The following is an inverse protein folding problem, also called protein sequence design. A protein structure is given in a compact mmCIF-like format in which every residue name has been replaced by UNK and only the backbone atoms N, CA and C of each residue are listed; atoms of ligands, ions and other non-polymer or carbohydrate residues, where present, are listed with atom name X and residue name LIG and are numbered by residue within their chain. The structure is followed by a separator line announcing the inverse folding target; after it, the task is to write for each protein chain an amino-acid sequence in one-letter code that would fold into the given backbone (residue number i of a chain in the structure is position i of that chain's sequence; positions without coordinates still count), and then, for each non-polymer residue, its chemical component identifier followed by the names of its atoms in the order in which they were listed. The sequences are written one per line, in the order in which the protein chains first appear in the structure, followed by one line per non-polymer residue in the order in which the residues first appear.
data_IF_490369050371
#
_entry.id   IF_490369050371
#
_cell.length_a   1.000
_cell.length_b   1.000
_cell.length_c   1.000
_cell.angle_alpha   90.00
_cell.angle_beta   90.00
_cell.angle_gamma   90.00
#
_symmetry.space_group_name_H-M   'P 1'
#
loop_
_entity.id
_entity.type
_entity.pdbx_description
1 polymer ?
#
# COMPACT_ATOMS: atom_id res chain seq x y z
N UNK A 1 -10.19 24.77 6.37
CA UNK A 1 -9.41 24.66 5.47
C UNK A 1 -8.63 23.05 5.85
N UNK A 2 -7.98 23.21 6.90
CA UNK A 2 -6.85 21.66 7.05
C UNK A 2 -7.44 20.48 6.37
N UNK A 3 -9.00 19.97 6.75
CA UNK A 3 -9.24 19.16 5.74
C UNK A 3 -9.39 19.18 4.37
N UNK A 4 -9.87 19.78 3.83
CA UNK A 4 -9.24 20.21 2.06
C UNK A 4 -7.61 20.02 2.09
N UNK A 5 -6.77 20.69 2.52
CA UNK A 5 -5.01 20.54 2.30
C UNK A 5 -4.79 19.00 2.77
N UNK A 6 -5.62 17.95 4.37
CA UNK A 6 -5.44 17.30 3.96
C UNK A 6 -6.13 16.03 2.78
N UNK A 7 -6.71 16.47 2.46
CA UNK A 7 -7.52 14.98 1.48
C UNK A 7 -6.86 15.40 -0.41
N UNK A 8 -6.40 16.53 -0.21
CA UNK A 8 -5.34 17.02 -1.74
C UNK A 8 -4.23 15.94 -1.57
N UNK A 9 -3.30 16.41 -0.19
CA UNK A 9 -2.30 15.46 0.22
C UNK A 9 -2.66 14.16 -0.13
N UNK A 10 -3.49 13.54 0.21
CA UNK A 10 -3.81 12.22 0.35
C UNK A 10 -4.47 11.89 -1.01
N UNK A 11 -4.79 12.41 -1.94
CA UNK A 11 -5.10 12.16 -3.50
C UNK A 11 -3.54 12.19 -4.05
N UNK A 12 -2.73 13.14 -4.00
CA UNK A 12 -1.04 12.79 -4.33
C UNK A 12 -0.69 11.83 -3.92
N UNK A 13 -0.74 11.70 -2.66
CA UNK A 13 -0.37 10.13 -2.71
C UNK A 13 -1.00 8.68 -2.87
N UNK A 14 -2.06 9.19 -3.25
CA UNK A 14 -2.31 7.91 -3.75
C UNK A 14 -2.22 7.74 -5.40
N UNK A 15 -2.53 8.79 -5.82
CA UNK A 15 -1.80 8.89 -7.46
C UNK A 15 0.17 8.70 -7.72
N UNK A 16 0.50 9.21 -6.75
CA UNK A 16 1.87 8.81 -6.94
C UNK A 16 2.25 7.12 -6.51
N UNK A 17 1.93 6.43 -5.52
CA UNK A 17 2.25 5.03 -5.27
C UNK A 17 1.56 4.51 -6.74
N UNK A 18 0.02 4.55 -6.58
CA UNK A 18 -0.44 3.99 -7.60
C UNK A 18 0.57 4.37 -9.39
N UNK A 19 1.31 5.37 -9.69
CA UNK A 19 2.28 5.80 -10.80
C UNK A 19 3.41 4.88 -10.51
N UNK A 20 4.23 4.88 -9.18
CA UNK A 20 4.95 4.21 -8.89
C UNK A 20 4.93 2.85 -9.81
N UNK A 21 3.76 1.96 -9.15
CA UNK A 21 3.35 0.58 -9.60
C UNK A 21 3.24 0.70 -11.03
N UNK A 22 2.68 1.57 -11.45
CA UNK A 22 3.00 1.52 -13.17
C UNK A 22 4.18 1.62 -14.15
N UNK A 23 4.59 2.58 -13.51
CA UNK A 23 6.24 2.86 -13.95
C UNK A 23 7.21 2.02 -13.47
N UNK A 24 6.91 0.98 -12.45
CA UNK A 24 7.97 0.04 -11.88
C UNK A 24 7.90 -1.35 -12.78
N UNK A 25 6.41 -1.71 -13.29
CA UNK A 25 5.95 -2.70 -13.56
C UNK A 25 5.73 -3.18 -14.86
N UNK A 26 4.39 -1.94 -15.27
CA UNK A 26 3.51 -2.20 -16.33
C UNK A 26 3.30 -1.01 -17.31
N UNK A 27 4.76 0.16 -17.42
CA UNK A 27 4.82 0.65 -17.98
C UNK A 27 4.31 0.84 -19.79
N UNK A 28 4.69 -0.15 -19.97
CA UNK A 28 4.00 -0.66 -21.67
C UNK A 28 2.67 -1.26 -21.68
N UNK A 29 1.64 -1.44 -21.02
CA UNK A 29 0.82 -2.26 -20.71
C UNK A 29 -0.83 -1.01 -20.42
N UNK A 30 -1.24 -0.91 -21.63
CA UNK A 30 -2.20 0.11 -21.94
C UNK A 30 -3.35 -0.42 -20.89
N UNK A 31 -3.49 -1.44 -20.04
CA UNK A 31 -4.75 -0.90 -19.24
C UNK A 31 -4.35 -0.51 -18.07
N UNK A 32 -2.55 -0.84 -17.83
CA UNK A 32 -2.74 -0.65 -16.27
C UNK A 32 -2.17 0.94 -16.08
N UNK A 33 -2.05 1.93 -17.69
CA UNK A 33 -2.28 3.26 -17.76
C UNK A 33 -3.90 3.48 -17.46
N UNK A 34 -4.65 2.91 -18.01
CA UNK A 34 -6.02 2.68 -17.65
C UNK A 34 -6.48 2.55 -16.06
N UNK A 35 -5.97 1.97 -15.83
CA UNK A 35 -6.25 1.51 -13.96
C UNK A 35 -5.68 3.20 -13.20
N UNK A 36 -4.32 3.38 -13.63
CA UNK A 36 -4.14 4.55 -12.71
C UNK A 36 -4.46 5.84 -13.67
N UNK A 37 -5.57 5.95 -14.57
CA UNK A 37 -6.19 6.91 -15.09
C UNK A 37 -7.30 6.98 -14.20
N UNK A 38 -8.12 5.65 -14.08
CA UNK A 38 -9.27 5.36 -13.54
C UNK A 38 -9.19 5.53 -11.43
N UNK A 39 -8.35 5.47 -11.24
CA UNK A 39 -7.53 5.73 -9.80
C UNK A 39 -7.50 7.45 -9.10
N UNK A 40 -7.09 7.60 -10.40
CA UNK A 40 -6.78 9.47 -10.10
C UNK A 40 -7.95 10.13 -10.26
N UNK A 41 -8.88 9.54 -11.37
CA UNK A 41 -10.34 10.54 -11.82
C UNK A 41 -10.97 10.27 -10.89
N UNK A 42 -11.15 8.81 -10.11
CA UNK A 42 -11.84 8.75 -9.47
C UNK A 42 -11.65 9.13 -7.79
N UNK A 43 -10.35 9.27 -7.18
CA UNK A 43 -9.99 10.10 -6.70
C UNK A 43 -10.48 11.99 -6.45
N UNK A 44 -10.02 12.19 -7.93
CA UNK A 44 -10.17 13.65 -7.99
C UNK A 44 -11.59 13.99 -8.17
N UNK A 45 -12.36 13.07 -8.59
CA UNK A 45 -13.86 13.22 -8.38
C UNK A 45 -14.28 13.19 -6.78
N UNK A 46 -14.09 12.08 -5.96
CA UNK A 46 -14.49 12.41 -4.85
C UNK A 46 -13.79 13.54 -4.20
N UNK A 47 -12.95 14.23 -4.21
CA UNK A 47 -11.99 15.59 -3.85
C UNK A 47 -13.12 16.31 -4.24
N UNK A 48 -13.09 16.70 -5.58
CA UNK A 48 -13.72 17.88 -6.26
C UNK A 48 -15.71 17.77 -5.80
N UNK A 49 -16.42 16.41 -5.36
CA UNK A 49 -17.51 16.50 -4.88
C UNK A 49 -17.70 16.44 -3.87
N UNK A 50 -16.75 16.38 -3.07
CA UNK A 50 -16.73 16.83 -1.54
C UNK A 50 -16.30 18.35 -1.58
N UNK A 51 -15.95 18.88 -2.27
CA UNK A 51 -15.32 20.22 -1.66
C UNK A 51 -16.91 21.02 -2.71
N UNK A 52 -17.40 20.90 -3.06
CA UNK A 52 -18.53 21.19 -3.51
C UNK A 52 -19.50 20.71 -2.79
N UNK A 53 -19.66 19.83 -2.04
CA UNK A 53 -20.42 19.44 -0.81
C UNK A 53 -20.08 20.17 0.42
N UNK A 54 -19.17 21.14 0.43
CA UNK A 54 -18.61 21.40 1.72
C UNK A 54 -18.13 20.38 2.99
N UNK A 55 -18.12 20.72 4.00
CA UNK A 55 -18.10 19.81 5.26
C UNK A 55 -16.95 19.17 5.24
N UNK A 56 -15.80 19.92 5.00
CA UNK A 56 -14.46 19.03 5.04
C UNK A 56 -14.01 18.46 6.54
N UNK A 57 -15.00 18.82 7.69
CA UNK A 57 -14.62 18.95 8.92
C UNK A 57 -15.30 16.62 9.06
N UNK A 58 -16.58 16.85 8.42
CA UNK A 58 -16.99 15.06 8.60
C UNK A 58 -16.44 14.41 7.27
N UNK A 59 -16.75 15.40 6.09
CA UNK A 59 -16.02 14.69 5.16
C UNK A 59 -16.46 12.93 4.49
N UNK A 60 -17.60 13.38 4.19
CA UNK A 60 -18.22 11.75 4.45
C UNK A 60 -18.16 10.96 3.06
N UNK A 61 -18.42 12.19 2.36
CA UNK A 61 -17.91 11.21 0.97
C UNK A 61 -16.11 11.19 0.84
N UNK A 62 -15.30 11.89 0.77
CA UNK A 62 -13.97 11.73 0.51
C UNK A 62 -13.68 10.56 1.17
N UNK A 63 -13.79 10.55 2.68
CA UNK A 63 -12.80 9.96 3.98
C UNK A 63 -13.65 8.35 3.85
N UNK A 64 -14.92 8.44 3.34
CA UNK A 64 -15.32 7.12 3.41
C UNK A 64 -15.23 6.12 2.07
N UNK A 65 -15.27 6.62 1.16
CA UNK A 65 -15.11 6.02 -0.08
C UNK A 65 -13.29 5.94 -0.50
N UNK A 66 -12.44 6.82 -0.12
CA UNK A 66 -11.07 7.12 -0.43
C UNK A 66 -10.03 5.89 0.26
N UNK A 67 -10.39 5.09 0.77
CA UNK A 67 -10.05 4.00 1.79
C UNK A 67 -10.04 2.68 0.78
N UNK A 68 -11.31 2.75 -0.38
CA UNK A 68 -11.27 1.91 -1.25
C UNK A 68 -10.22 2.15 -2.67
N UNK A 69 -10.20 3.41 -3.01
CA UNK A 69 -8.76 3.11 -4.15
C UNK A 69 -8.24 3.17 -3.58
N UNK A 70 -7.36 3.66 -2.20
CA UNK A 70 -6.31 3.29 -1.39
C UNK A 70 -5.99 1.44 -1.77
N UNK A 71 -7.01 0.98 -1.03
CA UNK A 71 -6.79 -0.97 -1.32
C UNK A 71 -6.95 -1.45 -2.59
N UNK A 72 -7.38 -0.57 -3.75
CA UNK A 72 -6.94 -0.82 -5.10
C UNK A 72 -5.29 -0.86 -5.38
N UNK A 73 -4.98 0.40 -5.01
CA UNK A 73 -3.61 0.87 -5.52
C UNK A 73 -2.51 0.00 -4.61
N UNK A 74 -3.23 -0.15 -3.73
CA UNK A 74 -1.82 -1.53 -2.66
C UNK A 74 -1.71 -2.48 -2.84
N UNK A 75 -3.10 -3.08 -3.48
CA UNK A 75 -3.78 -4.44 -3.77
C UNK A 75 -2.73 -4.80 -4.81
N UNK A 76 -2.58 -3.72 -6.26
CA UNK A 76 -2.41 -3.62 -7.38
C UNK A 76 -0.44 -3.84 -7.08
N UNK A 77 -0.24 -3.22 -5.89
CA UNK A 77 1.25 -2.73 -5.77
C UNK A 77 1.97 -4.12 -5.09
N UNK A 78 0.65 -4.62 -3.71
CA UNK A 78 0.92 -6.48 -3.55
C UNK A 78 1.10 -7.29 -4.28
N UNK A 79 0.14 -7.35 -5.51
CA UNK A 79 0.19 -8.23 -6.09
C UNK A 79 1.47 -8.48 -7.20
N UNK A 80 1.34 -7.51 -7.78
CA UNK A 80 2.76 -7.45 -8.23
C UNK A 80 4.46 -7.71 -7.88
N UNK A 81 4.59 -7.47 -6.47
CA UNK A 81 5.52 -7.51 -5.90
C UNK A 81 5.80 -9.12 -5.39
N UNK A 82 4.47 -9.40 -4.80
CA UNK A 82 4.06 -10.65 -4.50
C UNK A 82 4.22 -11.45 -6.18
N UNK A 83 4.51 -11.23 -6.70
CA UNK A 83 4.16 -12.39 -8.41
C UNK A 83 5.99 -12.35 -8.56
N UNK A 84 6.67 -11.21 -8.29
CA UNK A 84 7.98 -10.59 -8.78
C UNK A 84 8.91 -11.39 -7.77
N UNK A 85 8.39 -11.54 -6.31
CA UNK A 85 9.31 -12.36 -4.83
C UNK A 85 9.39 -13.89 -5.64
N UNK A 86 7.61 -14.24 -6.05
CA UNK A 86 7.50 -16.09 -6.02
C UNK A 86 8.73 -15.85 -7.12
N UNK A 87 8.84 -15.24 -8.27
CA UNK A 87 10.03 -15.36 -9.96
C UNK A 87 11.53 -14.97 -9.09
N UNK A 88 11.88 -14.49 -8.48
CA UNK A 88 12.92 -13.77 -7.83
C UNK A 88 13.13 -15.00 -6.76
N UNK A 89 12.51 -16.12 -5.79
CA UNK A 89 12.94 -17.13 -4.88
C UNK A 89 12.88 -18.64 -5.87
N UNK A 90 12.38 -18.75 -7.29
CA UNK A 90 12.41 -19.71 -7.70
C UNK A 90 14.20 -19.62 -8.75
N UNK A 91 14.66 -18.40 -9.19
CA UNK A 91 15.68 -17.92 -9.92
C UNK A 91 17.08 -17.78 -8.67
N UNK A 92 16.31 -18.11 -7.07
CA UNK A 92 17.47 -18.13 -5.70
C UNK A 92 17.73 -19.13 -5.85
N UNK A 93 16.75 -20.47 -6.39
CA UNK A 93 17.14 -21.28 -6.11
C UNK A 93 17.84 -22.14 -6.96
N UNK A 94 18.43 -21.19 -8.16
CA UNK A 94 18.99 -21.56 -9.19
C UNK A 94 20.83 -21.21 -9.21
N UNK A 95 20.86 -20.11 -7.85
CA UNK A 95 21.83 -19.45 -7.34
C UNK A 95 22.50 -18.08 -8.86
N UNK A 96 20.64 -17.95 -9.16
CA UNK A 96 20.82 -16.64 -9.82
C UNK A 96 20.20 -15.47 -9.81
N UNK A 97 19.73 -14.62 -7.99
CA UNK A 97 19.37 -13.93 -7.73
C UNK A 97 19.70 -13.99 -6.24
N UNK A 98 20.23 -12.17 -6.23
CA UNK A 98 20.61 -12.01 -4.77
C UNK A 98 19.10 -12.10 -3.60
N UNK A 99 19.76 -12.81 -2.59
CA UNK A 99 18.39 -12.87 -1.15
C UNK A 99 17.69 -11.80 -0.76
N UNK A 100 19.27 -10.92 -0.57
CA UNK A 100 18.67 -9.46 -0.18
C UNK A 100 17.76 -8.96 -0.85
N UNK A 101 17.62 -8.41 -2.40
CA UNK A 101 16.69 -8.32 -3.45
C UNK A 101 15.31 -9.55 -2.88
N UNK A 102 15.38 -10.49 -3.25
CA UNK A 102 14.31 -11.27 -3.04
C UNK A 102 13.36 -11.36 -1.89
N UNK A 103 14.17 -11.23 -0.49
CA UNK A 103 13.52 -10.89 0.81
C UNK A 103 13.01 -9.51 0.16
N UNK A 104 13.12 -8.12 -0.22
CA UNK A 104 12.73 -7.02 0.08
C UNK A 104 11.41 -7.41 -0.72
N UNK A 105 11.61 -7.60 -1.83
CA UNK A 105 10.27 -7.77 -2.72
C UNK A 105 9.10 -8.41 -2.00
N UNK A 106 9.60 -9.45 -0.56
CA UNK A 106 8.37 -10.44 -0.08
C UNK A 106 7.94 -9.27 1.38
N UNK A 107 8.96 -8.47 1.93
CA UNK A 107 8.73 -7.68 2.85
C UNK A 107 7.61 -6.64 2.76
N UNK A 108 8.01 -6.04 1.32
CA UNK A 108 6.94 -4.52 0.63
C UNK A 108 5.97 -5.34 0.50
N UNK A 109 5.50 -7.01 -0.27
CA UNK A 109 4.63 -7.03 -0.45
C UNK A 109 3.70 -7.37 0.44
N UNK A 110 4.43 -7.92 1.98
CA UNK A 110 3.49 -7.72 2.98
C UNK A 110 3.20 -6.23 3.66
N UNK A 111 3.95 -5.31 3.25
CA UNK A 111 3.79 -4.13 3.97
C UNK A 111 2.53 -3.88 2.71
N UNK A 112 2.41 -3.56 1.55
CA UNK A 112 1.40 -3.01 0.68
C UNK A 112 0.27 -3.80 1.15
N UNK A 113 0.12 -5.37 1.39
CA UNK A 113 -1.03 -6.34 1.86
C UNK A 113 -1.47 -5.70 3.15
N UNK A 114 -0.82 -5.60 3.99
CA UNK A 114 -1.43 -4.97 5.17
C UNK A 114 -1.83 -3.62 5.03
N UNK A 115 -1.17 -2.63 4.51
CA UNK A 115 -1.95 -1.57 3.80
C UNK A 115 -3.15 -1.62 3.32
N UNK A 116 -3.54 -2.82 2.34
CA UNK A 116 -5.09 -2.97 1.99
C UNK A 116 -5.67 -3.69 2.61
N UNK A 117 -5.74 -4.35 3.93
CA UNK A 117 -6.12 -4.99 4.73
C UNK A 117 -6.70 -3.58 5.69
N UNK A 118 -5.71 -3.14 6.25
CA UNK A 118 -5.90 -1.85 7.27
C UNK A 118 -7.02 -0.68 6.79
N UNK A 119 -6.97 -0.51 5.07
CA UNK A 119 -7.95 0.55 4.61
C UNK A 119 -9.08 -0.54 4.00
N UNK A 120 -9.24 -1.58 4.24
CA UNK A 120 -10.50 -2.40 3.87
C UNK A 120 -11.50 -2.22 5.40
N UNK A 121 -10.78 -2.67 6.61
CA UNK A 121 -11.33 -3.07 7.92
C UNK A 121 -11.69 -1.18 8.09
N UNK A 122 -10.77 0.04 7.42
CA UNK A 122 -11.12 1.55 8.22
C UNK A 122 -12.64 2.01 7.52
N UNK A 123 -12.55 1.20 5.92
CA UNK A 123 -14.47 0.82 5.05
C UNK A 123 -14.91 0.20 5.73
N UNK A 124 -15.09 -0.81 6.78
CA UNK A 124 -16.25 -1.47 7.03
C UNK A 124 -16.42 -0.54 8.24
N UNK A 125 -15.59 -0.31 9.14
CA UNK A 125 -15.83 0.75 10.30
C UNK A 125 -16.46 2.01 9.85
N UNK A 126 -16.26 2.71 8.85
CA UNK A 126 -17.24 3.57 8.49
C UNK A 126 -18.85 2.89 7.93
N UNK A 127 -18.90 2.19 7.36
CA UNK A 127 -19.65 1.58 6.87
C UNK A 127 -20.89 1.34 7.89
N UNK A 128 -20.17 1.00 9.07
CA UNK A 128 -21.03 0.52 10.38
C UNK A 128 -21.09 1.78 11.18
N UNK A 129 -20.75 2.80 10.82
CA UNK A 129 -20.55 4.27 11.85
C UNK A 129 -19.81 4.09 13.14
N UNK A 130 -18.99 3.35 13.15
CA UNK A 130 -17.98 3.17 13.82
C UNK A 130 -16.93 3.96 13.77
N UNK A 131 -16.16 5.06 14.87
CA UNK A 131 -15.26 5.33 14.69
C UNK A 131 -13.79 4.64 14.84
N UNK A 132 -13.06 4.25 13.64
CA UNK A 132 -12.25 2.81 13.73
C UNK A 132 -10.74 3.51 14.95
N UNK A 133 -10.66 4.73 15.44
CA UNK A 133 -9.38 5.29 16.48
C UNK A 133 -9.98 4.81 17.93
N UNK A 134 -11.48 5.22 17.81
CA UNK A 134 -11.96 5.59 19.44
C UNK A 134 -12.40 4.05 19.90
N UNK A 135 -12.61 3.62 18.59
CA UNK A 135 -12.99 1.98 19.23
C UNK A 135 -12.20 1.05 19.74
N UNK A 136 -12.88 0.37 21.07
CA UNK A 136 -11.99 -0.36 21.67
C UNK A 136 -11.07 -1.52 21.01
N UNK A 137 -11.79 -2.18 19.50
CA UNK A 137 -10.57 -2.80 18.99
C UNK A 137 -10.64 -2.63 17.68
N UNK A 138 -11.20 -1.28 16.79
CA UNK A 138 -10.62 -0.68 16.13
C UNK A 138 -9.39 -0.36 16.05
N UNK A 139 -8.75 0.57 17.38
CA UNK A 139 -7.90 1.17 17.69
C UNK A 139 -6.66 0.45 17.92
N UNK A 140 -6.71 -0.55 18.86
CA UNK A 140 -5.24 -1.37 18.44
C UNK A 140 -5.31 -2.06 17.54
N UNK A 141 -6.58 -2.72 16.36
CA UNK A 141 -6.18 -3.57 15.43
C UNK A 141 -5.40 -1.94 14.25
N UNK A 142 -5.61 -0.66 14.19
CA UNK A 142 -5.31 -0.05 13.69
C UNK A 142 -3.49 -0.36 13.59
N UNK A 143 -3.64 0.42 15.28
CA UNK A 143 -2.02 0.28 15.39
C UNK A 143 -1.20 -0.74 15.43
N UNK A 144 -1.51 -2.29 15.31
CA UNK A 144 -0.80 -3.74 15.32
C UNK A 144 -0.52 -3.78 13.50
N UNK A 145 -1.84 -3.37 12.93
CA UNK A 145 -1.61 -3.19 11.64
C UNK A 145 -0.62 -2.00 10.96
N UNK A 146 -0.87 -0.64 11.70
CA UNK A 146 0.59 0.22 11.24
C UNK A 146 1.64 0.28 11.84
N UNK A 147 1.82 -0.65 12.61
CA UNK A 147 2.79 -0.41 13.36
C UNK A 147 3.69 -1.88 12.42
N UNK A 148 3.42 -2.71 11.86
CA UNK A 148 3.73 -4.13 11.72
C UNK A 148 4.22 -3.20 9.97
N UNK A 149 3.15 -3.07 9.24
CA UNK A 149 3.24 -2.64 8.18
C UNK A 149 4.48 -1.59 7.78
N UNK A 150 4.54 -0.49 8.61
CA UNK A 150 5.52 0.24 8.86
C UNK A 150 6.92 -0.32 9.43
N UNK A 151 6.90 -1.19 9.96
CA UNK A 151 8.15 -1.62 10.60
C UNK A 151 8.62 -2.87 8.87
N UNK A 152 7.94 -3.28 8.45
CA UNK A 152 8.20 -4.50 7.20
C UNK A 152 8.79 -3.20 6.30
N UNK A 153 7.89 -2.29 6.13
CA UNK A 153 8.46 -1.15 5.17
C UNK A 153 9.46 -0.82 5.50
N UNK A 154 9.96 -0.11 6.18
CA UNK A 154 11.46 0.26 7.25
C UNK A 154 12.39 -0.78 6.78
N UNK A 155 11.96 -2.21 6.99
CA UNK A 155 13.08 -3.57 6.77
C UNK A 155 13.32 -3.66 5.39
N UNK A 156 12.06 -3.22 4.52
CA UNK A 156 12.48 -3.09 2.88
C UNK A 156 13.20 -2.70 2.37
N UNK A 157 13.40 -1.04 2.91
CA UNK A 157 13.97 0.28 2.26
C UNK A 157 15.24 0.23 3.37
N UNK A 158 15.35 -0.25 4.04
CA UNK A 158 16.62 0.25 4.87
C UNK A 158 16.78 -0.56 5.80
N UNK A 159 17.06 -2.01 5.88
CA UNK A 159 17.57 -3.07 6.46
C UNK A 159 18.52 -3.01 7.53
N UNK A 160 18.89 -3.23 8.80
CA UNK A 160 19.90 -2.92 9.25
C UNK A 160 21.04 -4.20 8.91
N UNK A 161 21.92 -4.33 9.15
CA UNK A 161 23.34 -5.07 8.99
C UNK A 161 23.03 -6.31 9.25
N UNK A 162 22.74 -6.45 10.89
CA UNK A 162 22.52 -7.37 11.86
C UNK A 162 21.33 -8.55 10.79
N UNK A 163 20.07 -8.05 10.35
CA UNK A 163 19.55 -8.38 9.44
C UNK A 163 19.68 -8.94 7.74
N UNK A 164 20.57 -7.97 7.32
CA UNK A 164 20.96 -8.83 5.65
C UNK A 164 21.93 -9.69 6.25
N UNK A 165 22.88 -9.70 7.59
CA UNK A 165 23.72 -10.74 8.04
C UNK A 165 22.85 -12.21 7.92
N UNK A 166 21.80 -12.02 8.40
CA UNK A 166 20.85 -13.12 9.15
C UNK A 166 20.14 -13.31 7.84
N UNK A 167 19.45 -12.56 6.88
CA UNK A 167 19.06 -12.80 5.32
C UNK A 167 19.80 -13.70 4.42
N UNK A 168 21.18 -13.47 4.32
CA UNK A 168 22.10 -13.97 3.74
C UNK A 168 22.79 -14.92 4.21
N UNK A 169 22.82 -15.45 5.74
CA UNK A 169 22.93 -16.47 6.23
C UNK A 169 21.68 -17.90 5.90
N UNK A 170 20.66 -17.58 5.47
CA UNK A 170 19.81 -18.08 5.34
C UNK A 170 19.50 -18.55 3.74
N UNK A 171 20.39 -17.87 2.95
CA UNK A 171 20.56 -18.45 1.40
C UNK A 171 20.92 -19.48 1.24
N UNK A 172 20.18 -20.84 0.43
CA UNK A 172 20.90 -21.81 -0.13
C UNK A 172 22.47 -21.32 -0.64
N UNK A 173 23.41 -22.19 -0.33
CA UNK A 173 24.28 -22.20 -0.83
C UNK A 173 24.36 -22.97 -2.25
N UNK A 174 24.46 -21.47 -3.16
CA UNK A 174 24.39 -22.01 -4.61
C UNK A 174 25.51 -23.67 -4.73
N UNK A 175 24.90 -24.63 -5.20
CA UNK A 175 25.38 -25.74 -5.48
C UNK A 175 25.98 -26.53 -6.91
#
# INVERSE_FOLDING_TARGET
MLGATAGLLALVGLVANTSFTWILFRRAEAWAGALLASVGLGAGGLFVAQSAAGGWANGALFWGWFPLGIAVSFGWAFMECGRYHRLLRRRLQLGMADPVVTNRFGLYAAATGLAVVTNLVGWVFWRRHLEMVTDPVGGPLLLVLGVTSSTLMMLAFLPPRVYLAWVRARAPEAA
#
